data_IF_162499937973
#
_entry.id   IF_162499937973
#
_cell.length_a   1.000
_cell.length_b   1.000
_cell.length_c   1.000
_cell.angle_alpha   90.00
_cell.angle_beta   90.00
_cell.angle_gamma   90.00
#
_symmetry.space_group_name_H-M   'P 1'
#
loop_
_entity.id
_entity.type
_entity.pdbx_description
1 polymer ?
#
# COMPACT_ATOMS: atom_id res chain seq x y z
N UNK A 1 -28.18 -9.59 1.54
CA UNK A 1 -27.07 -8.89 0.60
C UNK A 1 -27.38 -7.62 -0.02
N UNK A 2 -26.81 -6.59 -0.39
CA UNK A 2 -26.89 -4.82 -0.50
C UNK A 2 -26.94 -5.77 -2.22
N UNK A 3 -27.35 -4.73 -2.83
CA UNK A 3 -26.84 -4.70 -4.01
C UNK A 3 -26.98 -2.72 -4.76
N UNK A 4 -25.62 -2.63 -5.51
CA UNK A 4 -25.64 -0.93 -5.57
C UNK A 4 -24.98 -1.00 -6.83
N UNK A 5 -25.77 0.25 -7.02
CA UNK A 5 -26.03 0.92 -8.70
C UNK A 5 -25.64 2.47 -8.15
N UNK A 6 -24.25 2.94 -8.61
CA UNK A 6 -23.70 4.29 -8.77
C UNK A 6 -24.11 4.71 -9.61
N UNK A 7 -24.54 6.17 -10.17
CA UNK A 7 -24.98 6.80 -11.43
C UNK A 7 -24.82 8.19 -10.78
N UNK A 8 -24.04 8.59 -11.62
CA UNK A 8 -23.77 10.36 -12.07
C UNK A 8 -23.16 10.22 -13.22
N UNK A 9 -23.41 11.77 -13.70
CA UNK A 9 -23.13 12.28 -14.43
C UNK A 9 -21.53 13.05 -15.04
N UNK A 10 -20.74 13.20 -13.92
CA UNK A 10 -19.60 13.09 -13.50
C UNK A 10 -18.61 11.33 -12.52
N UNK A 11 -17.66 11.01 -13.71
CA UNK A 11 -16.91 9.86 -13.18
C UNK A 11 -16.36 9.89 -11.67
N UNK A 12 -15.83 11.31 -11.55
CA UNK A 12 -14.91 11.85 -10.61
C UNK A 12 -16.10 11.22 -8.94
N UNK A 13 -16.92 11.36 -9.48
CA UNK A 13 -18.19 11.25 -8.29
C UNK A 13 -18.24 9.87 -7.45
N UNK A 14 -18.52 9.03 -9.38
CA UNK A 14 -18.11 7.44 -8.47
C UNK A 14 -16.98 6.88 -7.79
N UNK A 15 -15.40 7.48 -7.89
CA UNK A 15 -14.24 7.31 -7.49
C UNK A 15 -14.84 8.00 -6.09
N UNK A 16 -14.72 9.20 -5.86
CA UNK A 16 -15.00 9.48 -4.35
C UNK A 16 -16.24 8.95 -3.60
N UNK A 17 -17.11 8.11 -3.97
CA UNK A 17 -18.28 7.65 -3.23
C UNK A 17 -17.95 6.71 -2.22
N UNK A 18 -19.34 7.09 -1.35
CA UNK A 18 -18.76 6.25 0.22
C UNK A 18 -20.26 5.85 0.31
N UNK A 19 -20.53 4.80 -0.69
CA UNK A 19 -21.92 4.61 -0.75
C UNK A 19 -21.77 2.57 -0.29
N UNK A 20 -20.79 2.35 -0.37
CA UNK A 20 -20.90 0.86 0.11
C UNK A 20 -20.38 1.18 1.40
N UNK A 21 -19.31 1.59 1.96
CA UNK A 21 -19.41 1.71 3.10
C UNK A 21 -20.50 2.31 4.02
N UNK A 22 -21.09 3.07 3.35
CA UNK A 22 -22.24 3.76 4.21
C UNK A 22 -23.66 2.39 4.39
N UNK A 23 -23.34 1.49 3.80
CA UNK A 23 -24.41 0.63 3.71
C UNK A 23 -23.76 -0.47 4.95
N UNK A 24 -23.03 -0.12 5.37
CA UNK A 24 -22.34 -1.23 6.80
C UNK A 24 -22.65 -0.84 8.10
N UNK A 25 -23.02 -1.53 9.20
CA UNK A 25 -23.47 -1.01 10.55
C UNK A 25 -22.49 0.14 11.04
N UNK A 26 -22.71 0.58 12.11
CA UNK A 26 -21.94 1.53 12.70
C UNK A 26 -20.51 0.98 13.84
N UNK A 27 -19.34 1.45 13.70
CA UNK A 27 -18.36 1.42 14.36
C UNK A 27 -18.61 0.23 15.69
N UNK A 28 -18.03 -0.96 15.60
CA UNK A 28 -18.51 -1.80 16.89
C UNK A 28 -17.09 -1.48 17.87
N UNK A 29 -15.89 -1.22 17.65
CA UNK A 29 -14.94 -0.79 17.96
C UNK A 29 -15.11 0.57 19.30
N UNK A 30 -15.24 0.47 20.44
CA UNK A 30 -15.47 1.48 21.46
C UNK A 30 -14.48 2.73 21.12
N UNK A 31 -13.07 2.00 21.48
CA UNK A 31 -11.92 2.69 21.33
C UNK A 31 -11.08 2.61 20.30
N UNK A 32 -11.27 3.44 19.54
CA UNK A 32 -10.23 3.71 17.96
C UNK A 32 -9.00 4.24 18.23
N UNK A 33 -8.55 4.71 19.09
CA UNK A 33 -7.70 5.40 19.42
C UNK A 33 -5.83 4.79 19.16
N UNK A 34 -6.09 3.66 19.44
CA UNK A 34 -4.95 2.61 18.96
C UNK A 34 -4.71 2.22 17.50
N UNK A 35 -5.88 2.49 16.43
CA UNK A 35 -5.84 2.51 15.51
C UNK A 35 -4.44 3.26 14.52
N UNK A 36 -3.85 3.01 14.18
CA UNK A 36 -2.97 3.92 13.40
C UNK A 36 -2.20 3.64 12.32
N UNK A 37 -3.27 4.05 10.78
CA UNK A 37 -2.61 4.07 9.64
C UNK A 37 -1.02 4.05 8.99
N UNK A 38 -0.57 4.17 8.77
CA UNK A 38 0.75 4.30 8.20
C UNK A 38 1.48 3.25 7.43
N UNK A 39 2.95 3.78 6.86
CA UNK A 39 3.53 2.87 6.01
C UNK A 39 4.30 1.70 6.45
N UNK A 40 4.74 0.50 5.71
CA UNK A 40 5.32 -0.14 5.84
C UNK A 40 6.57 -0.62 5.43
N UNK A 41 7.60 -1.16 5.48
CA UNK A 41 8.57 -2.25 4.52
C UNK A 41 8.12 -3.69 4.23
N UNK A 42 8.05 -3.97 3.31
CA UNK A 42 7.74 -5.62 3.06
C UNK A 42 8.77 -6.25 2.23
N UNK A 43 9.73 -6.63 2.91
CA UNK A 43 10.79 -7.15 2.42
C UNK A 43 10.36 -8.32 1.39
N UNK A 44 9.28 -9.32 1.40
CA UNK A 44 9.37 -10.39 0.40
C UNK A 44 9.13 -9.93 -1.14
N UNK A 45 8.93 -8.90 -0.97
CA UNK A 45 8.71 -8.23 -2.81
C UNK A 45 10.18 -7.66 -3.50
N UNK A 46 11.03 -7.72 -2.85
CA UNK A 46 12.48 -7.83 -2.95
C UNK A 46 12.52 -8.78 -2.77
N UNK A 47 12.68 -9.63 -2.12
CA UNK A 47 13.53 -11.01 -2.09
C UNK A 47 14.30 -10.80 -0.83
N UNK A 48 13.90 -10.32 0.46
CA UNK A 48 14.77 -10.15 1.56
C UNK A 48 16.67 -9.46 1.37
N UNK A 49 16.51 -8.52 0.37
CA UNK A 49 17.60 -8.14 -0.19
C UNK A 49 18.37 -7.41 1.11
N UNK A 50 19.78 -7.85 1.71
CA UNK A 50 20.29 -6.65 2.04
C UNK A 50 21.76 -6.40 1.51
N UNK A 51 22.35 -5.27 1.66
CA UNK A 51 23.99 -5.13 1.32
C UNK A 51 24.90 -5.81 1.94
N UNK A 52 24.57 -6.61 3.30
CA UNK A 52 25.71 -7.41 3.63
C UNK A 52 25.59 -8.65 3.11
N UNK A 53 26.70 -9.21 2.76
CA UNK A 53 26.86 -10.73 2.09
C UNK A 53 27.40 -11.64 2.77
N UNK A 54 27.95 -11.41 3.89
CA UNK A 54 27.88 -12.51 5.10
C UNK A 54 27.17 -12.91 5.72
N UNK A 55 25.63 -12.95 5.38
CA UNK A 55 24.52 -13.66 5.80
C UNK A 55 23.91 -13.63 4.97
N UNK A 56 22.52 -14.62 4.65
CA UNK A 56 21.22 -14.82 3.74
C UNK A 56 20.69 -14.28 4.40
N UNK A 57 19.59 -12.81 3.73
CA UNK A 57 18.68 -12.33 4.04
C UNK A 57 17.12 -13.42 4.23
N UNK A 58 16.64 -12.77 5.06
CA UNK A 58 15.14 -13.78 5.17
C UNK A 58 14.97 -13.58 7.25
N UNK A 59 14.34 -14.79 7.21
CA UNK A 59 14.14 -14.99 8.54
C UNK A 59 15.16 -15.10 9.30
N UNK A 60 15.80 -13.53 9.84
CA UNK A 60 17.40 -13.89 10.74
C UNK A 60 16.72 -12.09 11.71
N UNK A 61 17.45 -11.85 12.48
CA UNK A 61 17.82 -10.63 13.32
C UNK A 61 18.31 -9.29 12.45
N UNK A 62 19.63 -10.00 12.02
CA UNK A 62 20.38 -9.11 10.95
C UNK A 62 19.67 -8.57 9.87
N UNK A 63 18.58 -9.34 9.26
CA UNK A 63 17.66 -8.24 7.69
C UNK A 63 16.86 -7.91 8.35
N UNK A 64 16.02 -8.44 9.48
CA UNK A 64 15.19 -7.36 10.00
C UNK A 64 15.45 -6.19 11.22
N UNK A 65 16.56 -6.19 11.59
CA UNK A 65 17.83 -4.90 12.23
C UNK A 65 17.83 -3.95 11.00
N UNK A 66 17.99 -4.33 9.74
CA UNK A 66 18.36 -3.53 8.72
C UNK A 66 17.50 -2.48 8.10
N UNK A 67 16.17 -3.23 8.14
CA UNK A 67 14.73 -2.34 7.32
C UNK A 67 14.42 -2.18 9.03
N UNK A 68 14.40 -2.44 9.85
CA UNK A 68 13.84 -1.68 10.97
C UNK A 68 14.37 -0.41 10.99
N UNK A 69 16.21 -0.53 11.26
CA UNK A 69 16.84 0.66 10.92
C UNK A 69 16.19 1.59 9.80
N UNK A 70 16.11 1.39 8.42
CA UNK A 70 15.30 2.34 7.81
C UNK A 70 14.33 3.09 7.73
N UNK A 71 13.42 2.19 8.30
CA UNK A 71 12.03 2.67 8.70
C UNK A 71 12.66 3.66 9.80
N UNK A 72 13.00 3.65 10.95
CA UNK A 72 13.13 4.64 12.07
C UNK A 72 13.77 5.62 11.91
N UNK A 73 14.91 5.60 10.68
CA UNK A 73 16.02 6.90 10.29
C UNK A 73 15.40 7.86 9.18
N UNK A 74 13.68 7.33 8.51
CA UNK A 74 13.33 7.63 7.63
C UNK A 74 11.75 8.38 7.86
N UNK A 75 11.40 8.13 9.18
CA UNK A 75 10.31 8.39 10.07
C UNK A 75 9.06 7.47 9.50
N UNK A 76 9.30 6.65 9.27
CA UNK A 76 8.17 5.48 8.55
C UNK A 76 7.32 5.00 9.72
N UNK A 77 6.49 3.90 9.24
CA UNK A 77 5.81 3.70 10.55
C UNK A 77 6.17 2.10 11.37
N UNK A 78 6.03 1.15 10.41
CA UNK A 78 6.18 -0.11 10.44
C UNK A 78 7.36 -1.08 9.33
N UNK A 79 7.27 -1.84 10.14
CA UNK A 79 8.41 -2.92 9.43
C UNK A 79 7.26 -4.84 9.45
N UNK A 80 7.43 -5.50 8.34
CA UNK A 80 6.46 -6.22 7.86
C UNK A 80 7.59 -7.62 7.97
N UNK A 81 7.26 -8.33 8.74
CA UNK A 81 7.57 -10.04 8.75
C UNK A 81 6.72 -10.57 8.40
N UNK A 82 7.76 -11.34 7.20
CA UNK A 82 6.57 -12.21 6.59
C UNK A 82 7.70 -13.83 6.43
N UNK A 83 8.51 -13.76 5.97
CA UNK A 83 9.25 -15.20 5.77
C UNK A 83 10.48 -14.94 4.64
N UNK A 84 11.09 -16.43 4.60
CA UNK A 84 11.71 -15.99 3.11
C UNK A 84 11.16 -17.19 2.24
N UNK A 85 11.53 -16.91 0.65
CA UNK A 85 11.02 -17.24 -0.27
C UNK A 85 10.36 -18.70 -0.25
N UNK A 86 10.79 -19.81 0.82
CA UNK A 86 10.74 -20.98 1.20
C UNK A 86 9.72 -21.41 2.38
N UNK A 87 10.05 -20.14 3.36
CA UNK A 87 9.43 -20.53 5.00
C UNK A 87 8.79 -19.10 5.43
N UNK A 88 7.63 -19.29 6.22
CA UNK A 88 7.16 -18.42 6.33
C UNK A 88 8.03 -18.33 7.89
N UNK A 89 7.58 -17.17 8.51
CA UNK A 89 8.76 -16.88 10.53
C UNK A 89 8.04 -18.16 11.53
N UNK A 90 7.06 -18.86 11.09
CA UNK A 90 6.33 -19.78 12.30
C UNK A 90 6.51 -21.39 11.07
N UNK A 91 6.38 -22.32 11.93
CA UNK A 91 6.19 -23.63 11.69
C UNK A 91 5.06 -23.92 10.78
N UNK A 92 5.40 -24.20 9.40
CA UNK A 92 4.95 -24.73 8.40
C UNK A 92 3.91 -26.25 8.19
N UNK A 93 5.47 -27.20 8.85
CA UNK A 93 5.14 -28.26 8.82
C UNK A 93 5.42 -29.06 7.97
N UNK A 94 6.48 -28.28 7.15
CA UNK A 94 7.67 -28.70 6.04
C UNK A 94 6.84 -28.57 4.86
N UNK A 95 5.52 -28.17 4.90
CA UNK A 95 4.86 -28.09 3.58
C UNK A 95 4.76 -26.85 2.79
N UNK A 96 5.65 -25.89 3.33
CA UNK A 96 6.52 -24.79 1.83
C UNK A 96 5.30 -23.52 2.00
N UNK A 97 5.85 -22.57 1.35
CA UNK A 97 4.77 -21.34 1.60
C UNK A 97 3.52 -21.21 1.00
N UNK A 98 3.19 -20.47 1.88
CA UNK A 98 1.22 -20.37 1.19
C UNK A 98 0.59 -21.75 1.25
N UNK A 99 1.05 -22.76 2.01
CA UNK A 99 0.46 -24.35 1.61
C UNK A 99 0.68 -24.63 2.86
N UNK A 100 0.44 -24.27 4.42
CA UNK A 100 0.90 -24.90 5.34
C UNK A 100 0.21 -26.67 5.59
N UNK A 101 0.92 -27.08 6.66
CA UNK A 101 0.65 -28.76 6.67
C UNK A 101 -0.20 -29.07 7.55
N UNK A 102 -0.71 -29.95 7.96
CA UNK A 102 -2.23 -30.26 8.96
C UNK A 102 -1.57 -29.96 10.34
N UNK A 103 -0.20 -29.59 10.41
CA UNK A 103 0.63 -29.73 12.01
C UNK A 103 0.99 -28.23 12.12
N UNK A 104 0.92 -27.88 10.82
CA UNK A 104 1.64 -26.20 10.98
C UNK A 104 0.88 -25.50 12.34
N UNK A 105 1.88 -24.77 13.09
CA UNK A 105 1.64 -24.20 14.34
C UNK A 105 2.13 -22.38 14.11
N UNK A 106 1.05 -21.91 14.14
CA UNK A 106 1.52 -20.59 14.68
C UNK A 106 2.38 -19.73 15.68
N UNK A 107 1.95 -20.28 16.82
CA UNK A 107 3.01 -20.19 17.64
C UNK A 107 4.03 -20.30 18.14
N UNK A 108 4.88 -21.37 17.03
CA UNK A 108 6.29 -21.96 17.21
C UNK A 108 7.18 -21.21 15.66
N UNK A 109 7.64 -20.13 16.24
CA UNK A 109 8.13 -19.22 15.91
C UNK A 109 9.97 -20.18 15.23
N UNK A 110 10.13 -20.34 13.78
CA UNK A 110 11.35 -20.94 13.02
C UNK A 110 12.86 -20.19 14.07
N UNK A 111 13.54 -21.92 14.32
CA UNK A 111 15.14 -21.52 14.67
C UNK A 111 15.41 -20.56 14.68
N UNK A 112 15.47 -19.80 13.39
CA UNK A 112 16.40 -18.51 12.71
C UNK A 112 15.73 -17.36 13.27
N UNK A 113 14.40 -17.34 14.07
CA UNK A 113 13.89 -16.21 14.33
C UNK A 113 13.44 -15.92 15.58
N UNK A 114 13.87 -14.85 16.86
CA UNK A 114 13.42 -14.57 18.18
C UNK A 114 12.66 -13.37 17.79
N UNK A 115 11.23 -13.73 17.76
CA UNK A 115 10.16 -12.65 17.55
C UNK A 115 10.42 -11.81 18.87
N UNK A 116 10.59 -12.05 20.20
CA UNK A 116 10.41 -11.26 21.11
C UNK A 116 11.76 -10.46 21.12
N UNK A 117 12.99 -10.62 20.53
CA UNK A 117 14.04 -9.74 20.57
C UNK A 117 13.56 -8.43 19.67
N UNK A 118 13.27 -9.06 17.97
CA UNK A 118 12.65 -8.51 16.95
C UNK A 118 11.85 -7.56 17.29
N UNK A 119 10.57 -7.71 18.02
CA UNK A 119 9.76 -6.44 18.24
C UNK A 119 10.18 -5.54 19.64
N UNK A 120 10.88 -6.39 20.57
CA UNK A 120 11.96 -4.90 21.60
C UNK A 120 12.93 -3.88 21.01
N UNK A 121 13.62 -4.88 19.79
CA UNK A 121 14.26 -3.91 19.02
C UNK A 121 13.62 -2.33 18.07
N UNK A 122 12.38 -3.22 17.27
CA UNK A 122 11.46 -2.69 16.77
C UNK A 122 11.15 -1.29 18.17
N UNK A 123 10.57 -1.46 18.65
CA UNK A 123 10.03 -0.84 19.67
C UNK A 123 11.04 0.34 20.28
N UNK A 124 12.71 -0.23 20.64
CA UNK A 124 13.52 0.69 21.00
C UNK A 124 13.90 1.98 19.94
N UNK A 125 13.35 1.37 18.95
CA UNK A 125 13.52 2.41 17.78
C UNK A 125 12.45 3.52 17.62
N UNK A 126 11.29 2.91 17.71
CA UNK A 126 10.34 3.67 17.40
C UNK A 126 9.66 3.12 16.66
N UNK A 127 9.43 1.69 16.02
CA UNK A 127 9.18 1.27 14.91
C UNK A 127 8.38 0.07 15.07
N UNK A 128 6.70 -0.20 15.29
CA UNK A 128 6.09 -1.05 14.91
C UNK A 128 5.71 -2.38 14.40
N UNK A 129 5.88 -3.39 14.81
CA UNK A 129 6.29 -4.69 13.61
C UNK A 129 4.50 -5.22 13.29
N UNK A 130 4.76 -5.22 12.04
CA UNK A 130 3.13 -6.17 11.28
C UNK A 130 3.97 -7.37 10.77
N UNK A 131 3.36 -8.89 10.99
CA UNK A 131 3.22 -9.99 10.65
C UNK A 131 2.47 -10.67 9.37
N UNK A 132 3.04 -11.22 8.39
CA UNK A 132 2.24 -12.07 7.58
C UNK A 132 1.89 -13.51 7.97
N UNK A 133 1.01 -13.89 7.86
CA UNK A 133 0.29 -15.33 8.31
C UNK A 133 -0.58 -15.61 7.24
N UNK A 134 -0.52 -17.43 7.12
CA UNK A 134 -1.77 -18.15 6.63
C UNK A 134 -2.85 -18.50 7.19
N UNK A 135 -4.19 -17.87 6.75
CA UNK A 135 -5.38 -17.90 7.36
C UNK A 135 -5.56 -19.27 8.56
N UNK A 136 -4.96 -20.61 7.75
CA UNK A 136 -5.60 -21.73 8.36
C UNK A 136 -5.03 -22.14 9.62
N UNK A 137 -3.72 -21.96 9.84
CA UNK A 137 -3.33 -22.01 11.10
C UNK A 137 -3.08 -20.83 12.18
N UNK A 138 -3.54 -19.74 11.62
CA UNK A 138 -4.02 -18.63 12.80
C UNK A 138 -5.39 -18.59 12.59
N UNK A 139 -6.51 -19.31 12.33
CA UNK A 139 -7.64 -19.86 12.46
C UNK A 139 -7.80 -20.62 13.40
N UNK A 140 -6.70 -21.71 13.35
CA UNK A 140 -6.91 -22.67 14.20
C UNK A 140 -6.81 -22.75 15.55
N UNK A 141 -6.26 -21.33 15.72
CA UNK A 141 -4.87 -21.30 17.24
C UNK A 141 -5.36 -19.65 17.68
N UNK A 142 -6.85 -19.41 17.20
CA UNK A 142 -6.66 -17.78 17.20
C UNK A 142 -6.73 -16.41 18.61
N UNK A 143 -7.59 -17.05 19.35
CA UNK A 143 -7.57 -16.46 20.46
C UNK A 143 -5.94 -16.40 21.00
N UNK A 144 -5.58 -17.64 21.36
CA UNK A 144 -3.84 -18.05 21.57
C UNK A 144 -2.81 -17.11 20.74
N UNK A 145 -3.19 -17.29 19.30
CA UNK A 145 -2.45 -16.62 18.66
C UNK A 145 -2.33 -14.64 18.65
N UNK A 146 -3.63 -14.33 19.24
CA UNK A 146 -3.72 -13.01 18.94
C UNK A 146 -3.01 -12.36 20.46
N UNK A 147 -3.60 -13.42 21.69
CA UNK A 147 -3.02 -13.01 22.98
C UNK A 147 -1.39 -13.25 22.74
N UNK A 148 -0.79 -14.15 21.81
CA UNK A 148 0.94 -14.18 21.98
C UNK A 148 1.07 -13.02 21.25
N UNK A 149 0.22 -12.36 19.91
CA UNK A 149 1.04 -11.15 19.15
C UNK A 149 0.56 -10.02 19.92
N UNK A 150 0.15 -9.55 20.45
CA UNK A 150 -0.37 -8.73 22.02
C UNK A 150 1.08 -8.64 22.56
N UNK A 151 1.08 -9.91 23.60
CA UNK A 151 2.37 -9.72 24.33
C UNK A 151 3.92 -9.17 23.28
N UNK A 152 4.29 -9.79 22.29
CA UNK A 152 5.07 -9.47 21.49
C UNK A 152 5.21 -7.80 20.96
N UNK A 153 4.29 -7.58 21.57
CA UNK A 153 3.82 -6.10 20.83
C UNK A 153 3.54 -6.11 19.32
N UNK A 154 2.79 -7.00 18.68
CA UNK A 154 2.80 -6.92 17.53
C UNK A 154 1.71 -5.62 17.13
N UNK A 155 1.96 -4.95 16.20
CA UNK A 155 0.23 -4.13 15.77
C UNK A 155 -0.40 -4.63 15.02
N UNK A 156 -0.41 -5.43 14.36
CA UNK A 156 -1.02 -5.74 13.19
C UNK A 156 -0.83 -6.83 12.07
N UNK A 157 -1.58 -7.77 11.54
CA UNK A 157 -1.30 -8.80 10.76
C UNK A 157 -1.74 -8.68 9.11
N UNK A 158 -0.94 -9.22 7.83
CA UNK A 158 -1.66 -9.28 6.90
C UNK A 158 -2.57 -11.17 6.94
N UNK A 159 -3.14 -11.27 6.63
CA UNK A 159 -4.25 -12.48 6.53
C UNK A 159 -4.53 -13.36 5.76
N UNK A 160 -3.57 -14.24 4.92
CA UNK A 160 -3.31 -14.39 3.55
C UNK A 160 -4.42 -15.82 2.89
N UNK A 161 -4.35 -15.81 2.04
CA UNK A 161 -4.64 -17.27 0.99
C UNK A 161 -6.03 -18.03 1.36
N UNK A 162 -6.88 -16.68 1.67
CA UNK A 162 -8.24 -17.05 1.80
C UNK A 162 -9.12 -17.29 0.78
N UNK A 163 -9.03 -17.15 -0.17
CA UNK A 163 -9.25 -17.80 -2.10
C UNK A 163 -10.99 -18.38 -2.04
N UNK A 164 -11.76 -17.49 -0.88
CA UNK A 164 -13.08 -17.76 -0.93
C UNK A 164 -13.91 -16.72 -0.94
N UNK A 165 -14.95 -16.14 -1.51
CA UNK A 165 -15.90 -15.03 -1.10
C UNK A 165 -17.41 -15.67 -0.96
N UNK A 166 -17.43 -16.89 -0.21
CA UNK A 166 -18.77 -17.66 0.56
C UNK A 166 -19.29 -17.36 1.57
N UNK A 167 -20.33 -17.06 2.34
CA UNK A 167 -20.87 -16.59 3.40
C UNK A 167 -20.03 -16.86 4.59
N UNK A 168 -19.35 -18.19 4.66
CA UNK A 168 -18.66 -18.83 5.99
C UNK A 168 -17.12 -17.79 5.90
N UNK A 169 -17.02 -18.12 4.91
CA UNK A 169 -15.72 -17.19 4.87
C UNK A 169 -15.71 -15.47 5.32
N UNK A 170 -16.60 -14.77 4.84
CA UNK A 170 -16.84 -13.38 5.20
C UNK A 170 -17.03 -13.75 6.93
N UNK A 171 -18.14 -14.63 7.39
CA UNK A 171 -18.07 -14.84 9.06
C UNK A 171 -16.69 -15.01 9.34
N UNK A 172 -15.79 -15.66 9.27
CA UNK A 172 -14.66 -15.52 9.35
C UNK A 172 -13.96 -14.41 9.34
N UNK A 173 -13.78 -13.78 8.35
CA UNK A 173 -13.15 -12.53 8.38
C UNK A 173 -13.78 -11.41 9.28
N UNK A 174 -14.96 -11.26 9.49
CA UNK A 174 -15.87 -10.47 10.51
C UNK A 174 -15.50 -11.24 11.70
N UNK A 175 -15.19 -12.36 12.35
CA UNK A 175 -14.62 -13.11 13.61
C UNK A 175 -13.17 -12.64 13.64
N UNK A 176 -12.31 -12.79 12.38
CA UNK A 176 -10.79 -12.12 12.74
C UNK A 176 -10.67 -10.71 13.30
N UNK A 177 -11.54 -9.95 12.67
CA UNK A 177 -11.74 -8.79 12.53
C UNK A 177 -12.13 -7.98 14.36
N UNK A 178 -13.27 -9.17 14.94
CA UNK A 178 -13.63 -8.63 15.85
C UNK A 178 -12.84 -9.00 17.24
N UNK A 179 -12.05 -10.43 17.42
CA UNK A 179 -11.36 -10.79 18.20
C UNK A 179 -9.75 -10.33 17.79
N UNK A 180 -9.28 -9.81 16.38
CA UNK A 180 -7.84 -8.65 16.73
C UNK A 180 -8.26 -7.53 17.06
N UNK A 181 -9.36 -6.77 17.26
CA UNK A 181 -9.36 -5.77 17.41
C UNK A 181 -9.78 -5.89 19.36
N UNK A 182 -9.87 -6.61 20.03
CA UNK A 182 -9.73 -6.81 21.58
C UNK A 182 -8.00 -6.99 22.08
N UNK A 183 -7.74 -6.93 21.15
CA UNK A 183 -6.14 -7.35 21.10
C UNK A 183 -5.28 -6.35 20.54
N UNK A 184 -5.66 -4.68 20.28
CA UNK A 184 -5.28 -3.65 19.47
C UNK A 184 -4.42 -4.59 18.26
N UNK A 185 -4.99 -5.13 17.66
CA UNK A 185 -4.10 -5.75 15.85
C UNK A 185 -5.65 -5.25 15.06
N UNK A 186 -4.74 -4.31 14.41
CA UNK A 186 -5.10 -4.02 12.64
C UNK A 186 -5.07 -5.33 11.75
N UNK A 187 -5.95 -5.17 10.64
CA UNK A 187 -5.92 -6.72 9.93
C UNK A 187 -5.51 -6.29 8.56
N UNK A 188 -4.59 -6.73 7.72
CA UNK A 188 -4.84 -6.58 6.51
C UNK A 188 -5.27 -8.19 5.61
N UNK A 189 -6.38 -8.04 4.39
CA UNK A 189 -6.95 -9.14 3.85
C UNK A 189 -5.86 -9.75 2.79
N UNK A 190 -5.47 -10.53 2.84
CA UNK A 190 -4.68 -11.47 1.41
C UNK A 190 -5.41 -12.51 0.49
N UNK A 191 -4.83 -12.62 -0.23
CA UNK A 191 -5.93 -13.58 -1.15
C UNK A 191 -6.98 -13.51 -0.44
N UNK A 192 -8.01 -12.63 -0.77
CA UNK A 192 -8.99 -12.66 -0.08
C UNK A 192 -9.97 -11.67 -1.32
N UNK A 193 -11.48 -11.85 -1.24
CA UNK A 193 -12.67 -10.84 -2.35
C UNK A 193 -12.37 -9.73 -1.74
N UNK A 194 -12.71 -8.76 -3.06
CA UNK A 194 -12.81 -7.02 -2.99
C UNK A 194 -13.19 -6.69 -1.28
N UNK A 195 -13.31 -5.61 -0.84
CA UNK A 195 -13.54 -5.04 0.41
C UNK A 195 -15.62 -4.78 0.15
N UNK A 196 -16.61 -4.99 1.12
CA UNK A 196 -17.62 -4.35 1.32
C UNK A 196 -18.18 -3.41 2.05
N UNK A 197 -16.94 -2.41 2.77
CA UNK A 197 -17.23 -1.70 3.32
C UNK A 197 -16.93 -1.83 4.70
N UNK A 198 -17.02 -3.26 4.75
CA UNK A 198 -16.67 -3.69 6.53
C UNK A 198 -15.39 -2.50 7.67
N UNK A 199 -14.59 -2.41 6.90
CA UNK A 199 -14.07 -1.29 7.48
C UNK A 199 -14.55 0.36 8.32
N UNK A 200 -16.05 0.40 8.01
CA UNK A 200 -16.94 0.92 9.14
C UNK A 200 -17.17 0.37 10.33
N UNK A 201 -17.53 -0.75 10.14
CA UNK A 201 -18.26 -1.63 11.16
C UNK A 201 -16.91 -1.90 12.23
N UNK A 202 -15.87 -2.28 11.27
CA UNK A 202 -14.18 -2.61 12.02
C UNK A 202 -12.78 -1.97 11.38
N UNK A 203 -12.94 -0.59 11.86
CA UNK A 203 -11.75 0.21 11.47
C UNK A 203 -10.39 -0.51 11.45
N UNK A 204 -10.14 -1.30 12.08
CA UNK A 204 -9.10 -2.04 12.11
C UNK A 204 -8.44 -3.22 10.63
N UNK A 205 -9.70 -3.18 10.13
CA UNK A 205 -9.81 -3.42 8.70
C UNK A 205 -8.62 -2.82 8.04
N UNK A 206 -7.63 -2.71 7.51
CA UNK A 206 -6.64 -1.48 7.01
C UNK A 206 -7.31 -2.10 5.20
N UNK A 207 -7.11 -2.80 4.62
CA UNK A 207 -6.92 -3.30 3.22
C UNK A 207 -7.87 -4.86 2.95
N UNK A 208 -7.43 -4.53 1.49
CA UNK A 208 -8.09 -6.08 1.40
C UNK A 208 -7.32 -5.65 -0.05
N UNK A 209 -6.42 -7.34 -0.36
CA UNK A 209 -6.17 -7.27 -1.99
C UNK A 209 -7.38 -7.16 -3.34
N UNK A 210 -7.75 -8.59 -3.43
CA UNK A 210 -8.85 -8.87 -3.96
C UNK A 210 -8.76 -8.10 -5.64
N UNK A 211 -7.23 -8.11 -6.02
CA UNK A 211 -7.18 -7.81 -7.37
C UNK A 211 -5.77 -8.36 -7.76
N UNK A 212 -5.25 -8.24 -9.15
CA UNK A 212 -3.81 -8.14 -9.09
C UNK A 212 -3.49 -6.89 -8.76
N UNK A 213 -1.90 -6.98 -8.08
CA UNK A 213 -0.91 -6.55 -7.96
C UNK A 213 0.69 -6.09 -8.24
N UNK A 214 1.58 -5.63 -7.57
CA UNK A 214 2.51 -5.60 -8.19
C UNK A 214 3.52 -6.72 -7.87
N UNK A 215 2.97 -7.77 -7.19
CA UNK A 215 3.40 -8.65 -6.77
C UNK A 215 4.06 -9.50 -8.19
N UNK A 216 2.74 -9.42 -8.87
CA UNK A 216 2.69 -9.98 -10.34
C UNK A 216 4.85 -9.02 -11.24
N UNK A 217 5.19 -8.47 -11.16
CA UNK A 217 6.16 -7.85 -11.46
C UNK A 217 7.41 -8.74 -10.83
N UNK A 218 6.93 -10.07 -10.49
CA UNK A 218 8.19 -10.98 -10.10
C UNK A 218 8.03 -11.95 -11.22
N UNK A 219 6.91 -12.10 -11.53
CA UNK A 219 6.46 -13.55 -12.12
C UNK A 219 5.61 -13.08 -13.71
N UNK A 220 4.82 -12.20 -14.28
CA UNK A 220 4.66 -12.04 -15.59
C UNK A 220 4.38 -10.15 -15.62
N UNK A 221 3.74 -10.23 -16.94
CA UNK A 221 3.72 -8.40 -17.24
C UNK A 221 2.03 -7.96 -17.30
N UNK A 222 1.50 -8.37 -16.06
CA UNK A 222 0.34 -8.55 -15.73
C UNK A 222 -1.00 -6.93 -15.55
N UNK A 223 0.34 -6.73 -14.36
CA UNK A 223 0.39 -5.30 -13.56
C UNK A 223 1.02 -3.96 -14.39
N UNK A 224 0.97 -3.41 -15.35
CA UNK A 224 1.88 -2.55 -16.01
C UNK A 224 0.31 -1.20 -15.79
N UNK A 225 0.51 -0.06 -16.68
CA UNK A 225 -0.10 1.36 -16.19
C UNK A 225 -1.56 1.37 -16.57
N UNK A 226 -1.77 0.51 -17.68
CA UNK A 226 -2.85 0.28 -18.34
C UNK A 226 -4.20 -0.60 -17.41
N UNK A 227 -3.25 -1.77 -16.51
CA UNK A 227 -4.28 -2.24 -15.53
C UNK A 227 -3.99 -1.38 -14.27
N UNK A 228 -3.07 -0.45 -13.63
CA UNK A 228 -3.39 0.75 -12.60
C UNK A 228 -4.29 1.90 -13.27
N UNK A 229 -4.45 1.89 -14.34
CA UNK A 229 -5.61 2.80 -14.42
C UNK A 229 -6.78 2.36 -13.98
N UNK A 230 -6.75 1.09 -14.82
CA UNK A 230 -8.62 0.67 -14.58
C UNK A 230 -8.82 0.37 -12.35
N UNK A 231 -8.11 0.38 -12.06
CA UNK A 231 -8.80 0.29 -10.82
C UNK A 231 -9.00 1.51 -10.12
N UNK A 232 -9.36 2.99 -10.31
CA UNK A 232 -10.08 3.55 -9.87
C UNK A 232 -11.31 3.55 -10.11
N UNK A 233 -11.47 3.09 -11.35
CA UNK A 233 -12.95 2.82 -11.80
C UNK A 233 -13.39 1.43 -11.59
N UNK A 234 -12.82 0.72 -11.33
CA UNK A 234 -13.84 -0.68 -10.83
C UNK A 234 -13.15 -1.35 -9.43
N UNK A 235 -12.02 -1.98 -8.93
CA UNK A 235 -11.87 -2.04 -7.79
C UNK A 235 -12.04 -1.34 -6.85
N UNK A 236 -11.36 -0.13 -6.97
CA UNK A 236 -11.49 1.07 -6.02
C UNK A 236 -12.90 1.79 -5.55
N UNK A 237 -13.84 1.21 -6.49
CA UNK A 237 -15.25 1.52 -6.00
C UNK A 237 -15.78 0.60 -4.61
N UNK A 238 -15.02 -0.83 -4.76
CA UNK A 238 -14.92 -1.24 -3.56
C UNK A 238 -14.88 -0.46 -2.26
N UNK A 239 -13.50 -0.30 -2.16
CA UNK A 239 -12.90 -0.02 -1.37
C UNK A 239 -11.17 0.42 -0.93
N UNK A 240 -10.83 0.13 0.00
CA UNK A 240 -8.99 0.38 -0.25
C UNK A 240 -8.59 -0.98 -0.71
N UNK A 241 -7.19 -0.56 -0.94
CA UNK A 241 -6.44 -2.26 -1.87
C UNK A 241 -5.01 -1.80 -0.94
N UNK A 242 -4.28 -3.68 -0.80
CA UNK A 242 -3.08 -4.01 -1.08
C UNK A 242 -2.95 -3.85 -2.52
N UNK A 243 -1.46 -3.42 -2.60
CA UNK A 243 -1.13 -3.38 -4.06
C UNK A 243 0.52 -3.51 -4.14
N UNK A 244 1.54 -3.83 -2.98
CA UNK A 244 3.01 -3.91 -2.98
C UNK A 244 3.27 -2.72 -3.48
N UNK A 245 2.85 -1.57 -3.30
CA UNK A 245 3.29 0.00 -4.04
C UNK A 245 4.85 -0.10 -3.31
N UNK A 246 5.79 0.76 -4.22
CA UNK A 246 7.03 0.90 -3.93
C UNK A 246 8.38 0.41 -4.73
N UNK A 247 8.08 -0.14 -5.79
CA UNK A 247 8.72 -0.37 -6.72
C UNK A 247 9.42 0.66 -7.18
N UNK A 248 10.85 1.13 -6.67
CA UNK A 248 11.48 2.20 -7.31
C UNK A 248 12.69 2.30 -8.44
N UNK A 249 12.69 0.72 -8.50
CA UNK A 249 13.66 0.58 -9.74
C UNK A 249 12.48 0.49 -10.71
N UNK A 250 11.83 1.48 -11.68
CA UNK A 250 11.03 1.26 -13.28
C UNK A 250 11.75 1.19 -14.79
N UNK A 251 11.19 0.36 -15.46
CA UNK A 251 11.89 0.31 -16.56
C UNK A 251 10.24 0.20 -17.50
N UNK A 252 11.28 1.08 -18.55
CA UNK A 252 10.07 0.81 -19.80
C UNK A 252 9.62 -0.29 -20.34
N UNK A 253 8.16 -0.11 -20.72
CA UNK A 253 7.41 -1.53 -20.99
C UNK A 253 8.58 -2.61 -22.28
N UNK A 254 9.44 -1.48 -22.78
CA UNK A 254 10.10 -2.39 -24.45
C UNK A 254 11.50 -3.29 -23.30
N UNK A 255 12.07 -2.65 -21.76
CA UNK A 255 12.97 -3.58 -21.37
C UNK A 255 12.40 -3.67 -20.24
N UNK A 256 11.44 -4.04 -19.82
CA UNK A 256 10.83 -4.45 -18.64
C UNK A 256 11.18 -6.28 -18.77
N UNK A 257 11.78 -7.02 -17.57
CA UNK A 257 11.79 -7.91 -17.60
C UNK A 257 11.55 -8.51 -15.63
N UNK A 258 11.07 -9.87 -15.82
CA UNK A 258 10.63 -10.52 -14.64
C UNK A 258 11.84 -10.83 -13.60
N UNK A 259 11.68 -10.74 -12.35
CA UNK A 259 13.15 -11.23 -11.19
C UNK A 259 11.87 -11.19 -10.24
N UNK A 260 12.49 -12.33 -9.39
CA UNK A 260 12.47 -12.87 -8.08
C UNK A 260 12.92 -11.81 -6.83
N UNK A 261 13.93 -11.52 -6.95
CA UNK A 261 14.64 -10.71 -6.30
C UNK A 261 15.23 -9.48 -7.02
N UNK A 262 14.77 -8.53 -6.11
CA UNK A 262 14.93 -7.16 -6.70
C UNK A 262 13.96 -6.55 -7.77
N UNK A 263 12.71 -6.96 -8.19
CA UNK A 263 12.00 -6.38 -9.48
C UNK A 263 11.71 -5.56 -9.19
N UNK A 264 11.33 -5.09 -10.82
CA UNK A 264 11.21 -4.09 -11.19
C UNK A 264 9.83 -3.91 -11.79
N UNK A 265 9.24 -2.48 -11.79
CA UNK A 265 8.34 -1.97 -12.01
C UNK A 265 8.05 -1.78 -13.69
N UNK A 266 6.90 -1.62 -13.92
CA UNK A 266 6.59 -1.79 -15.69
C UNK A 266 5.78 -0.16 -15.41
N UNK A 267 6.41 0.81 -15.55
CA UNK A 267 5.78 2.28 -14.98
C UNK A 267 6.93 3.55 -15.18
N UNK A 268 6.76 4.36 -15.14
CA UNK A 268 7.58 5.99 -14.69
C UNK A 268 7.50 6.16 -12.63
N UNK A 269 8.61 6.36 -12.74
CA UNK A 269 9.02 6.47 -11.11
C UNK A 269 7.66 7.61 -10.52
N UNK A 270 7.41 8.97 -11.53
CA UNK A 270 6.22 9.91 -10.88
C UNK A 270 4.76 8.83 -11.24
N UNK A 271 4.41 7.99 -11.68
CA UNK A 271 3.50 7.06 -12.04
C UNK A 271 3.49 6.49 -10.60
N UNK A 272 4.65 5.71 -10.44
CA UNK A 272 4.55 4.55 -8.83
C UNK A 272 4.15 5.54 -7.35
N UNK A 273 5.04 7.06 -7.88
CA UNK A 273 5.01 7.95 -6.63
C UNK A 273 3.20 8.39 -6.74
N UNK A 274 2.70 8.45 -8.08
CA UNK A 274 1.46 8.91 -8.09
C UNK A 274 0.16 7.83 -7.56
N UNK A 275 0.53 6.49 -7.64
CA UNK A 275 -0.54 5.38 -7.03
C UNK A 275 -0.27 5.49 -5.72
N UNK A 276 0.33 6.20 -4.61
CA UNK A 276 0.54 6.42 -3.53
C UNK A 276 -0.84 7.45 -2.83
N UNK A 277 -1.54 8.15 -4.65
CA UNK A 277 -2.35 9.06 -4.03
C UNK A 277 -3.61 8.72 -4.47
N UNK A 278 -3.76 7.93 -5.95
CA UNK A 278 -4.51 7.41 -6.56
C UNK A 278 -5.38 6.09 -5.71
N UNK A 279 -4.42 5.14 -5.22
CA UNK A 279 -4.88 3.90 -4.36
C UNK A 279 -5.47 4.49 -3.07
N UNK A 280 -6.42 4.24 -2.68
CA UNK A 280 -6.52 4.08 -0.93
C UNK A 280 -6.36 2.98 -0.40
N UNK A 281 -4.90 3.14 0.47
CA UNK A 281 -4.74 2.12 1.75
C UNK A 281 -4.31 2.51 2.58
N UNK A 282 -4.90 2.14 3.34
CA UNK A 282 -4.12 2.51 5.05
C UNK A 282 -2.93 2.20 5.80
N UNK A 283 -2.37 1.65 5.15
CA UNK A 283 -1.41 0.53 5.32
C UNK A 283 -0.55 0.81 3.84
N UNK A 284 0.44 1.68 4.04
CA UNK A 284 0.71 2.04 2.41
C UNK A 284 2.25 1.20 2.20
N UNK A 285 2.33 -0.05 1.36
CA UNK A 285 3.49 -0.43 1.25
C UNK A 285 4.77 0.24 0.45
N UNK A 286 6.08 -0.27 1.33
CA UNK A 286 7.32 0.39 0.51
C UNK A 286 8.22 -0.58 0.57
N UNK A 287 7.65 -1.33 -0.63
CA UNK A 287 8.41 -2.64 -1.12
C UNK A 287 9.80 -2.62 -1.60
N UNK A 288 10.38 -1.87 -2.26
CA UNK A 288 11.95 -2.08 -2.54
C UNK A 288 13.01 -2.55 -1.30
N UNK A 289 14.45 -1.98 -1.90
CA UNK A 289 15.39 -1.98 -0.64
C UNK A 289 15.25 -0.20 -0.31
N UNK A 290 16.23 -0.29 0.67
CA UNK A 290 16.42 0.94 1.56
C UNK A 290 17.62 1.59 0.32
N UNK A 291 18.51 1.20 -0.72
CA UNK A 291 19.21 1.84 -1.30
C UNK A 291 18.36 1.80 -2.57
N UNK A 292 16.86 1.84 -3.28
CA UNK A 292 16.50 2.09 -4.02
C UNK A 292 15.95 3.43 -3.34
N UNK A 293 15.66 3.64 -2.63
CA UNK A 293 14.92 5.22 -2.04
C UNK A 293 16.32 6.50 -1.69
N UNK A 294 16.76 5.84 -0.60
CA UNK A 294 17.81 6.61 -0.29
C UNK A 294 18.58 7.41 -1.13
N UNK A 295 18.35 9.04 -0.96
CA UNK A 295 19.41 9.51 -2.26
C UNK A 295 18.38 10.03 -3.54
N UNK A 296 17.63 8.42 -3.77
CA UNK A 296 16.81 9.22 -4.95
C UNK A 296 15.45 10.17 -5.11
N UNK A 297 15.87 10.80 -6.37
CA UNK A 297 14.56 12.01 -6.33
C UNK A 297 13.19 10.77 -6.00
N UNK A 298 12.23 12.27 -5.34
CA UNK A 298 10.66 11.65 -5.29
C UNK A 298 10.63 11.02 -4.04
N UNK A 299 11.61 10.70 -3.42
CA UNK A 299 11.33 9.51 -1.91
C UNK A 299 11.09 10.88 -0.70
N UNK A 300 11.31 11.98 -0.88
CA UNK A 300 11.03 13.00 0.16
C UNK A 300 9.43 13.18 -0.37
N UNK A 301 8.50 12.93 -1.54
CA UNK A 301 7.51 13.18 -1.64
C UNK A 301 6.40 11.30 -0.78
N UNK A 302 7.56 10.45 -1.41
CA UNK A 302 6.95 9.41 -0.42
C UNK A 302 7.45 9.26 0.91
N UNK A 303 7.99 10.04 1.73
CA UNK A 303 7.47 10.02 3.14
C UNK A 303 6.52 10.90 3.56
N UNK A 304 6.75 12.17 2.87
CA UNK A 304 5.22 13.03 3.20
C UNK A 304 3.97 12.58 3.01
N UNK A 305 3.46 11.71 1.77
CA UNK A 305 2.16 11.46 1.84
C UNK A 305 1.67 10.45 2.81
N UNK A 306 0.73 10.99 3.10
CA UNK A 306 -0.18 10.13 4.00
C UNK A 306 -0.78 8.47 3.75
N UNK A 307 -1.60 8.32 4.78
CA UNK A 307 -2.38 6.85 4.30
C UNK A 307 -3.42 7.45 4.48
N UNK A 308 -4.36 8.10 4.85
CA UNK A 308 -5.84 8.80 5.59
C UNK A 308 -5.84 10.19 4.92
N UNK A 309 -7.34 10.10 4.65
CA UNK A 309 -7.76 11.55 3.80
C UNK A 309 -8.22 12.34 4.50
N UNK A 310 -8.33 13.51 4.18
CA UNK A 310 -9.63 14.38 4.91
C UNK A 310 -11.04 14.78 4.20
N UNK A 311 -10.55 15.26 2.77
CA UNK A 311 -11.05 14.78 1.80
C UNK A 311 -10.83 14.58 0.15
N UNK A 312 -11.52 14.20 -0.84
CA UNK A 312 -11.44 13.16 -2.21
C UNK A 312 -12.03 13.98 -2.87
N UNK A 313 -11.54 15.14 -3.89
CA UNK A 313 -11.54 15.50 -5.51
C UNK A 313 -10.85 14.85 -6.05
N UNK A 314 -11.94 14.60 -7.94
CA UNK A 314 -11.25 14.29 -8.96
C UNK A 314 -11.46 15.27 -9.72
N UNK A 315 -10.12 16.28 -10.14
CA UNK A 315 -10.49 17.44 -11.22
C UNK A 315 -10.88 16.98 -12.44
N UNK A 316 -10.16 16.06 -13.08
CA UNK A 316 -10.52 15.01 -14.50
C UNK A 316 -10.14 13.77 -14.38
N UNK A 317 -11.24 13.10 -15.10
CA UNK A 317 -10.85 11.75 -15.73
C UNK A 317 -11.22 11.24 -17.05
N UNK A 318 -10.69 10.70 -17.17
CA UNK A 318 -10.91 9.39 -18.38
C UNK A 318 -11.03 8.10 -18.28
N UNK A 319 -12.39 7.29 -18.34
CA UNK A 319 -11.73 6.12 -18.45
C UNK A 319 -11.13 5.26 -19.08
N UNK A 320 -10.09 4.25 -18.43
CA UNK A 320 -9.13 4.10 -19.36
C UNK A 320 -8.16 4.42 -20.24
N UNK A 321 -7.85 5.54 -20.00
CA UNK A 321 -7.04 6.75 -20.52
C UNK A 321 -6.31 7.25 -19.23
N UNK A 322 -6.51 8.39 -18.13
CA UNK A 322 -5.80 8.60 -17.33
C UNK A 322 -6.64 9.31 -16.08
N UNK A 323 -6.31 9.63 -15.07
CA UNK A 323 -7.15 9.95 -13.81
C UNK A 323 -6.35 10.52 -12.81
N UNK A 324 -7.03 12.09 -12.62
CA UNK A 324 -6.11 13.03 -11.42
C UNK A 324 -7.00 13.10 -10.13
N UNK A 325 -6.27 12.67 -9.12
CA UNK A 325 -7.02 13.15 -8.01
C UNK A 325 -5.99 13.73 -6.86
N UNK A 326 -7.02 14.41 -6.31
CA UNK A 326 -6.72 15.69 -4.96
C UNK A 326 -7.10 14.82 -4.00
N UNK A 327 -6.65 15.07 -2.93
CA UNK A 327 -6.75 14.55 -1.82
C UNK A 327 -6.33 15.65 -0.79
N UNK A 328 -6.70 16.07 0.77
CA UNK A 328 -6.29 16.81 1.66
C UNK A 328 -6.81 15.87 2.68
N UNK A 329 -5.00 16.32 3.32
CA UNK A 329 -4.69 16.23 4.92
C UNK A 329 -4.25 17.12 5.35
N UNK A 330 -5.25 17.38 6.96
CA UNK A 330 -5.15 18.59 7.36
C UNK A 330 -5.20 19.80 6.62
N UNK A 331 -4.16 20.81 6.32
CA UNK A 331 -4.02 21.86 5.20
C UNK A 331 -3.30 21.42 3.69
N UNK A 332 -2.40 20.29 3.72
CA UNK A 332 -2.36 20.00 2.56
C UNK A 332 -3.00 18.93 1.83
N UNK A 333 -2.38 19.57 0.61
CA UNK A 333 -2.81 18.71 -0.49
C UNK A 333 -2.22 18.07 -1.32
N UNK A 334 -2.33 16.72 -1.68
CA UNK A 334 -1.87 15.74 -2.35
C UNK A 334 -2.59 15.56 -3.75
N UNK A 335 -1.41 15.66 -4.62
CA UNK A 335 -2.50 15.53 -6.17
C UNK A 335 -2.02 14.14 -7.01
N UNK A 336 -2.14 12.59 -7.32
CA UNK A 336 -1.77 11.72 -8.20
C UNK A 336 -2.50 12.24 -9.43
N UNK A 337 -1.44 11.76 -10.38
CA UNK A 337 -1.88 12.13 -11.60
C UNK A 337 -1.12 10.53 -12.46
N UNK A 338 -2.14 9.36 -13.01
CA UNK A 338 -1.72 8.59 -13.57
C UNK A 338 -2.55 8.40 -14.87
N UNK A 339 -1.48 7.69 -16.13
CA UNK A 339 -1.69 7.59 -17.39
C UNK A 339 -0.76 6.50 -17.87
N UNK A 340 -2.07 5.44 -18.81
CA UNK A 340 -1.94 4.74 -19.42
C UNK A 340 -0.85 4.58 -20.61
N UNK A 341 -0.61 3.30 -21.20
CA UNK A 341 0.24 3.31 -22.33
C UNK A 341 0.22 4.33 -23.06
N UNK A 342 -0.43 5.34 -23.03
CA UNK A 342 -0.44 6.49 -24.62
C UNK A 342 0.25 7.88 -23.94
N UNK A 343 1.61 8.48 -24.36
CA UNK A 343 1.78 9.81 -24.05
C UNK A 343 0.47 11.12 -24.19
N UNK A 344 0.34 11.82 -23.58
CA UNK A 344 -0.25 12.96 -23.91
C UNK A 344 -0.09 14.03 -22.82
N UNK A 345 -0.95 15.34 -22.98
CA UNK A 345 -1.08 16.37 -22.08
C UNK A 345 -2.17 16.35 -21.30
N UNK A 346 -2.27 17.05 -20.29
CA UNK A 346 -3.60 16.81 -19.57
C UNK A 346 -3.60 18.51 -18.68
N UNK A 347 -4.50 18.68 -18.66
CA UNK A 347 -4.84 20.45 -17.58
C UNK A 347 -5.13 20.06 -16.50
N UNK A 348 -4.65 20.53 -15.36
CA UNK A 348 -5.18 20.05 -14.11
C UNK A 348 -5.82 21.27 -13.29
N UNK A 349 -6.60 21.70 -13.10
CA UNK A 349 -7.60 23.12 -12.63
C UNK A 349 -7.57 22.81 -11.46
N UNK A 350 -7.36 24.02 -10.30
CA UNK A 350 -6.87 23.88 -9.16
C UNK A 350 -8.30 24.49 -8.44
N UNK A 351 -8.89 24.60 -8.93
CA UNK A 351 -10.54 25.08 -8.44
C UNK A 351 -10.77 24.50 -6.64
N UNK A 352 -10.42 22.76 -6.61
CA UNK A 352 -10.34 22.59 -5.31
C UNK A 352 -9.78 23.17 -3.97
N UNK A 353 -8.49 24.08 -4.47
CA UNK A 353 -7.66 25.16 -3.31
C UNK A 353 -9.25 26.27 -3.00
N UNK A 354 -8.82 26.49 -1.82
CA UNK A 354 -9.12 27.38 -1.25
C UNK A 354 -9.49 28.98 -1.85
N UNK A 355 -10.98 29.36 -2.15
CA UNK A 355 -10.40 31.14 -2.61
C UNK A 355 -9.56 31.89 -1.86
N UNK A 356 -8.88 32.92 -2.65
CA UNK A 356 -8.43 34.09 -2.02
C UNK A 356 -6.99 32.96 -0.70
N UNK A 357 -6.66 31.99 -0.83
CA UNK A 357 -5.38 31.38 -0.29
C UNK A 357 -4.32 30.94 -1.60
N UNK A 358 -3.11 31.89 -1.22
CA UNK A 358 -2.22 31.27 -1.66
C UNK A 358 -1.23 30.10 -1.43
N UNK A 359 -0.42 29.43 -2.09
CA UNK A 359 -0.25 27.98 -2.07
C UNK A 359 1.58 27.76 -2.29
N UNK A 360 2.10 27.25 -1.73
CA UNK A 360 3.52 26.51 -2.76
C UNK A 360 2.93 25.11 -3.12
N UNK A 361 3.28 25.02 -4.24
CA UNK A 361 3.32 23.80 -5.09
C UNK A 361 4.79 22.95 -5.23
N UNK A 362 4.85 21.71 -4.31
CA UNK A 362 5.86 21.45 -5.27
C UNK A 362 5.52 20.16 -6.33
N UNK A 363 6.04 20.40 -7.70
CA UNK A 363 5.65 18.78 -8.65
C UNK A 363 6.84 18.01 -9.11
N UNK A 364 6.40 16.87 -8.99
CA UNK A 364 7.25 15.90 -9.71
C UNK A 364 6.52 15.25 -10.41
N UNK A 365 7.21 15.72 -12.06
CA UNK A 365 6.43 14.58 -13.03
C UNK A 365 7.37 14.22 -13.99
N UNK A 366 7.22 13.55 -14.61
CA UNK A 366 8.27 13.05 -15.85
C UNK A 366 9.17 14.15 -16.75
N UNK A 367 10.39 13.33 -16.56
CA UNK A 367 11.23 14.05 -17.73
C UNK A 367 11.06 13.85 -19.07
N UNK A 368 12.05 14.50 -20.33
CA UNK A 368 11.40 14.51 -21.27
C UNK A 368 11.99 13.40 -21.64
N UNK A 369 13.09 12.39 -21.27
CA UNK A 369 14.07 11.64 -21.82
C UNK A 369 13.10 10.34 -20.43
N UNK A 370 12.22 10.44 -19.83
CA UNK A 370 11.69 9.18 -19.09
C UNK A 370 11.62 7.88 -19.76
N UNK A 371 10.96 8.04 -21.03
CA UNK A 371 10.97 6.83 -22.26
C UNK A 371 12.43 6.13 -22.59
N UNK A 372 13.14 6.77 -21.98
CA UNK A 372 14.44 6.06 -22.14
C UNK A 372 15.24 5.44 -20.85
N UNK A 373 14.69 6.44 -20.25
CA UNK A 373 15.20 5.89 -18.71
C UNK A 373 14.04 6.18 -17.35
N UNK A 374 12.88 5.26 -17.50
CA UNK A 374 11.70 5.52 -16.45
C UNK A 374 12.23 5.92 -14.86
N UNK A 375 13.27 6.00 -14.43
CA UNK A 375 13.43 6.56 -12.99
C UNK A 375 13.79 8.22 -13.31
N UNK A 376 13.93 8.59 -13.87
CA UNK A 376 14.43 10.36 -14.54
C UNK A 376 12.76 11.01 -14.27
N UNK A 377 12.68 12.14 -13.49
CA UNK A 377 11.72 13.26 -13.47
C UNK A 377 12.28 14.29 -13.14
N UNK A 378 11.36 15.44 -13.06
CA UNK A 378 11.60 16.35 -12.63
C UNK A 378 11.37 16.97 -11.47
N UNK A 379 11.22 18.21 -11.00
CA UNK A 379 10.97 18.61 -10.01
C UNK A 379 10.74 20.13 -9.37
N UNK A 380 9.58 20.51 -9.62
CA UNK A 380 9.42 22.18 -9.80
C UNK A 380 8.74 22.65 -8.73
N UNK A 381 9.46 24.00 -7.87
CA UNK A 381 8.01 24.48 -6.97
C UNK A 381 8.41 25.49 -7.26
N UNK A 382 6.74 26.26 -7.08
CA UNK A 382 6.19 27.58 -7.83
C UNK A 382 5.10 28.11 -6.19
N UNK A 383 4.72 29.09 -6.37
CA UNK A 383 3.53 29.95 -5.81
C UNK A 383 2.11 29.99 -6.83
N UNK A 384 1.21 29.30 -6.30
CA UNK A 384 0.05 29.18 -7.10
C UNK A 384 -1.10 29.60 -5.75
N UNK A 385 -2.50 29.78 -6.64
CA UNK A 385 -3.73 30.03 -6.15
C UNK A 385 -4.79 28.86 -6.85
N UNK A 386 -5.93 29.18 -6.37
CA UNK A 386 -7.32 28.74 -6.75
C UNK A 386 -7.50 28.76 -8.62
N UNK A 387 -7.21 29.58 -8.53
CA UNK A 387 -7.21 30.10 -10.44
C UNK A 387 -6.38 29.30 -11.39
N UNK A 388 -5.21 29.03 -10.98
CA UNK A 388 -4.29 28.61 -11.75
C UNK A 388 -4.51 27.37 -12.20
N UNK A 389 -4.15 26.60 -13.27
CA UNK A 389 -3.83 25.84 -14.21
C UNK A 389 -2.82 24.97 -14.09
N UNK A 390 -2.44 23.44 -14.12
CA UNK A 390 -1.45 22.65 -14.32
C UNK A 390 -1.17 22.37 -15.73
N UNK A 391 -0.26 22.53 -16.54
CA UNK A 391 -0.48 21.60 -17.87
C UNK A 391 0.11 20.23 -17.50
N UNK A 392 -0.04 18.89 -17.68
CA UNK A 392 1.12 18.09 -17.48
C UNK A 392 1.38 17.50 -18.52
N UNK A 393 2.63 17.64 -19.64
CA UNK A 393 3.04 16.25 -20.57
C UNK A 393 3.25 15.33 -19.71
N UNK A 394 2.63 14.13 -19.51
CA UNK A 394 2.86 12.33 -19.59
C UNK A 394 3.31 11.57 -20.31
N UNK A 395 4.28 10.65 -19.68
CA UNK A 395 4.90 9.88 -20.48
C UNK A 395 3.89 8.83 -21.13
N UNK A 396 4.12 8.14 -22.05
CA UNK A 396 4.04 6.04 -21.56
C UNK A 396 4.02 5.92 -20.43
N UNK A 397 3.14 5.09 -19.68
CA UNK A 397 3.06 4.59 -18.56
C UNK A 397 3.72 5.67 -17.42
N UNK A 398 3.63 6.78 -17.85
CA UNK A 398 3.74 8.07 -17.20
C UNK A 398 2.85 8.35 -15.95
N UNK A 399 3.13 9.93 -14.97
CA UNK A 399 2.73 10.07 -14.11
C UNK A 399 3.17 11.53 -13.92
N UNK A 400 2.47 12.25 -12.28
CA UNK A 400 2.58 13.35 -11.81
C UNK A 400 2.04 13.59 -10.40
N UNK A 401 3.09 14.00 -9.69
CA UNK A 401 2.87 13.99 -8.16
C UNK A 401 2.73 15.35 -7.81
N UNK A 402 1.90 15.95 -6.80
CA UNK A 402 1.96 17.18 -6.46
C UNK A 402 1.66 17.32 -4.45
N UNK A 403 2.59 17.85 -3.95
CA UNK A 403 2.77 18.49 -2.68
C UNK A 403 2.50 20.17 -2.47
N UNK A 404 0.78 20.05 -2.40
CA UNK A 404 0.51 21.60 -2.20
C UNK A 404 0.16 21.86 -0.71
N UNK A 405 0.97 23.12 -0.31
CA UNK A 405 0.85 23.85 1.13
C UNK A 405 0.75 24.93 1.41
N UNK A 406 -0.39 25.62 1.98
CA UNK A 406 -0.88 27.01 2.06
C UNK A 406 0.74 27.75 2.67
N UNK A 407 0.82 28.80 2.39
CA UNK A 407 1.49 29.48 2.54
C UNK A 407 1.16 31.13 3.61
#
# INVERSE_FOLDING_TARGET
>A
PWRVLMISDQIGSLIASNILTNLNEPCKIEDTSWIKPGKTTFTWWNGNVVPDTTFLGGNNFPTNKYYIDFVARNGLDYHSIYGNAEQAWYDEDGAGFGSPGPKADILKVVPSLNMQEICDYAKSQGVRIHLWTNWKPLYAKIDEAFAQFEKWGIAGMMIDFMDRDDQEMIRIQEEFLAKAAKHHLFVQFHGACKPSGLNRTYPNEFTREGTLNYEHCKWDKDTDADHDIHMPFTRLLAGATDYHLGGFRSLPRDKFKNQERNPYVMSTRCHMLAMYVVLESYLGMICDTPEAYEGQPGFEFLKAVPTTWDQTVVPNASVNEYVTIARKKGEDWFVGTINNSQARSIDVDLKFLDKDKKYKITIYKDAEDTNIDSNKLVKEVKEITNRDKITLPLASDGGSVFHIQPI
#
